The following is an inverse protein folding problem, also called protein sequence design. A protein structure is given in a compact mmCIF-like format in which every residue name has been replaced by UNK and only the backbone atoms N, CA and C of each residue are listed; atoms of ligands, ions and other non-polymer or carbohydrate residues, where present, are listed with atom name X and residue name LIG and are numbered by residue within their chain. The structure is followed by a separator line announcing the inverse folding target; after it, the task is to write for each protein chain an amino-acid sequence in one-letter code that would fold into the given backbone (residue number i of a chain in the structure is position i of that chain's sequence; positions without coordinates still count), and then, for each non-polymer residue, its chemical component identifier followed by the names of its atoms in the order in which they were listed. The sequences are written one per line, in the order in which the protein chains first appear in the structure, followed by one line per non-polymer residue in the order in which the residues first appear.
data_IF_127295697820
#
_entry.id   IF_127295697820
#
_cell.length_a   1.000
_cell.length_b   1.000
_cell.length_c   1.000
_cell.angle_alpha   90.00
_cell.angle_beta   90.00
_cell.angle_gamma   90.00
#
_symmetry.space_group_name_H-M   'P 1'
#
loop_
_entity.id
_entity.type
_entity.pdbx_description
1 polymer ?
#
# COMPACT_ATOMS: atom_id res chain seq x y z
N UNK A 1 21.66 6.00 52.04
CA UNK A 1 22.55 6.01 50.76
C UNK A 1 21.69 5.02 49.98
N UNK A 2 20.53 5.57 49.25
CA UNK A 2 20.31 4.94 48.00
C UNK A 2 20.70 4.67 46.92
N UNK A 3 20.81 3.15 46.73
CA UNK A 3 21.85 2.86 45.57
C UNK A 3 20.52 2.77 44.29
N UNK A 4 20.27 4.18 43.50
CA UNK A 4 20.06 4.04 42.11
C UNK A 4 20.60 3.51 41.08
N UNK A 5 20.30 2.05 41.09
CA UNK A 5 20.72 1.01 39.76
C UNK A 5 20.44 2.24 38.68
N UNK A 6 20.54 2.60 37.62
CA UNK A 6 20.80 3.19 36.15
C UNK A 6 20.49 1.81 35.39
N UNK A 7 18.49 1.39 35.36
CA UNK A 7 18.84 0.97 34.24
C UNK A 7 19.41 0.99 32.71
N UNK A 8 20.71 1.05 32.42
CA UNK A 8 20.72 1.18 30.89
C UNK A 8 19.69 0.45 30.20
N UNK A 9 18.54 1.35 30.10
CA UNK A 9 17.45 0.57 28.61
C UNK A 9 18.19 1.24 27.46
N UNK A 10 18.29 -0.76 26.54
CA UNK A 10 18.90 -0.62 25.14
C UNK A 10 17.97 0.00 23.92
N UNK A 11 18.67 0.36 23.07
CA UNK A 11 18.03 1.19 21.96
C UNK A 11 17.28 0.06 21.05
N UNK A 12 16.09 0.35 20.24
CA UNK A 12 15.91 -0.52 19.63
C UNK A 12 16.83 -0.95 18.39
N UNK A 13 17.33 0.06 17.90
CA UNK A 13 18.58 -0.15 16.83
C UNK A 13 19.85 -0.93 17.37
N UNK A 14 20.44 -0.99 18.98
CA UNK A 14 21.15 -1.75 19.34
C UNK A 14 20.67 -3.26 19.15
N UNK A 15 19.30 -3.67 20.00
CA UNK A 15 18.80 -4.72 19.61
C UNK A 15 18.87 -5.32 18.66
N UNK A 16 18.43 -4.66 17.42
CA UNK A 16 17.92 -4.97 16.21
C UNK A 16 19.39 -5.24 15.27
N UNK A 17 20.85 -4.46 15.69
CA UNK A 17 22.17 -4.99 15.40
C UNK A 17 22.40 -6.19 15.90
N UNK A 18 21.99 -6.97 17.13
CA UNK A 18 21.99 -8.35 17.20
C UNK A 18 21.47 -9.71 17.34
N UNK A 19 20.13 -9.17 16.54
CA UNK A 19 18.60 -10.04 16.24
C UNK A 19 18.17 -9.32 15.27
N UNK A 20 17.31 -10.37 14.27
CA UNK A 20 16.48 -9.53 13.60
C UNK A 20 15.30 -9.87 14.37
N UNK A 21 14.23 -9.32 13.49
CA UNK A 21 12.72 -9.09 14.63
C UNK A 21 11.81 -10.20 13.77
N UNK A 22 12.63 -10.92 12.63
CA UNK A 22 12.40 -12.16 12.23
C UNK A 22 11.86 -13.83 12.95
N UNK A 23 14.07 -12.95 13.71
CA UNK A 23 14.09 -14.43 14.36
C UNK A 23 13.19 -14.09 16.10
N UNK A 24 13.10 -12.82 16.42
CA UNK A 24 12.34 -12.59 17.56
C UNK A 24 10.88 -12.68 17.60
N UNK A 25 10.23 -12.86 15.89
CA UNK A 25 9.24 -13.46 16.16
C UNK A 25 8.80 -14.99 15.97
N UNK A 26 10.18 -15.91 15.82
CA UNK A 26 9.77 -17.10 15.39
C UNK A 26 10.15 -17.75 16.81
N UNK A 27 10.89 -16.78 17.84
CA UNK A 27 11.44 -17.31 19.12
C UNK A 27 9.94 -16.65 20.01
N UNK A 28 9.24 -16.22 19.72
CA UNK A 28 8.20 -15.30 20.95
C UNK A 28 6.82 -15.79 20.05
N UNK A 29 6.85 -16.53 19.06
CA UNK A 29 5.78 -16.34 18.20
C UNK A 29 5.42 -18.11 17.97
N UNK A 30 6.28 -18.77 18.05
CA UNK A 30 6.39 -19.81 17.63
C UNK A 30 6.56 -20.39 16.17
N UNK A 31 6.36 -19.15 15.05
CA UNK A 31 6.39 -19.40 14.13
C UNK A 31 7.67 -19.77 13.10
N UNK A 32 7.39 -20.49 11.88
CA UNK A 32 8.36 -21.11 11.09
C UNK A 32 8.85 -21.08 9.89
N UNK A 33 7.75 -19.80 9.44
CA UNK A 33 7.68 -19.49 7.95
C UNK A 33 7.11 -17.99 8.09
N UNK A 34 7.46 -17.10 7.18
CA UNK A 34 6.35 -15.45 6.63
C UNK A 34 6.59 -15.06 5.13
N UNK A 35 4.96 -15.14 5.10
CA UNK A 35 4.46 -14.87 6.05
C UNK A 35 3.17 -16.43 6.22
N UNK A 36 2.82 -15.61 7.11
CA UNK A 36 2.26 -16.88 7.80
C UNK A 36 0.72 -16.45 8.19
N UNK A 37 -0.56 -17.25 8.81
CA UNK A 37 -1.45 -16.94 9.42
C UNK A 37 -1.75 -17.97 10.11
N UNK A 38 -1.99 -17.70 11.41
CA UNK A 38 -2.35 -18.54 12.88
C UNK A 38 -3.54 -18.09 13.74
N UNK A 39 -3.83 -18.98 14.14
CA UNK A 39 -4.51 -18.33 15.19
C UNK A 39 -4.24 -17.30 16.03
N UNK A 40 -4.96 -16.05 16.41
CA UNK A 40 -4.72 -15.15 17.42
C UNK A 40 -4.05 -15.24 18.45
N UNK A 41 -2.99 -14.58 18.87
CA UNK A 41 -2.16 -14.55 20.50
C UNK A 41 -2.43 -14.31 21.17
N UNK A 42 -3.59 -12.92 21.04
CA UNK A 42 -4.68 -11.76 21.77
C UNK A 42 -5.58 -12.15 22.07
N UNK A 43 -6.58 -13.14 21.35
CA UNK A 43 -7.91 -13.89 22.35
C UNK A 43 -8.03 -15.03 21.71
N UNK A 44 -8.99 -15.65 22.06
CA UNK A 44 -9.45 -16.96 21.64
C UNK A 44 -9.89 -17.06 20.93
N UNK A 45 -9.27 -17.98 19.50
CA UNK A 45 -9.17 -17.89 18.09
C UNK A 45 -9.74 -19.66 17.95
N UNK A 46 -10.41 -20.08 17.31
CA UNK A 46 -11.31 -21.17 16.48
C UNK A 46 -10.38 -21.62 15.17
N UNK A 47 -10.07 -20.44 13.92
CA UNK A 47 -9.69 -20.42 13.20
C UNK A 47 -8.90 -19.56 12.85
N UNK A 48 -7.74 -20.12 12.21
CA UNK A 48 -6.57 -19.03 11.87
C UNK A 48 -6.90 -17.99 11.11
N UNK A 49 -6.63 -16.39 11.93
CA UNK A 49 -7.51 -15.21 11.56
C UNK A 49 -6.06 -14.46 11.78
N UNK A 50 -5.18 -14.57 11.99
CA UNK A 50 -4.21 -13.86 12.48
C UNK A 50 -2.90 -13.67 11.95
N UNK A 51 -2.62 -12.79 11.00
CA UNK A 51 -2.28 -12.69 9.69
C UNK A 51 -0.40 -12.35 10.27
N UNK A 52 0.59 -12.85 9.61
CA UNK A 52 1.79 -12.37 10.48
C UNK A 52 2.88 -12.39 9.11
N UNK A 53 3.45 -10.96 8.63
CA UNK A 53 4.07 -10.77 7.11
C UNK A 53 5.30 -10.01 7.64
N UNK A 54 6.47 -9.63 6.64
CA UNK A 54 7.05 -8.76 6.28
C UNK A 54 7.51 -8.16 4.63
N UNK A 55 7.44 -6.99 4.35
CA UNK A 55 7.60 -6.51 2.96
C UNK A 55 8.75 -6.35 2.71
N UNK A 56 9.42 -5.87 3.42
CA UNK A 56 11.10 -5.80 3.37
C UNK A 56 12.10 -7.05 3.80
N UNK A 57 11.54 -8.41 4.48
CA UNK A 57 12.27 -9.57 4.78
C UNK A 57 13.32 -8.72 5.95
N UNK A 58 13.03 -7.82 6.74
CA UNK A 58 13.25 -7.14 8.06
C UNK A 58 12.34 -6.92 9.14
N UNK A 59 11.13 -6.36 8.67
CA UNK A 59 10.42 -5.70 9.88
C UNK A 59 9.10 -6.13 9.67
N UNK A 60 8.74 -6.97 10.90
CA UNK A 60 7.19 -8.00 11.21
C UNK A 60 6.59 -7.09 11.39
N UNK A 61 5.37 -7.08 10.76
CA UNK A 61 4.10 -7.32 10.91
C UNK A 61 2.99 -8.07 10.86
N UNK A 62 1.84 -7.11 11.84
CA UNK A 62 0.51 -8.57 11.77
C UNK A 62 -0.53 -7.29 11.61
N UNK A 63 -1.95 -8.29 11.36
CA UNK A 63 -2.89 -7.85 10.57
C UNK A 63 -3.83 -9.25 11.82
N UNK A 64 -5.10 -8.65 12.56
CA UNK A 64 -6.01 -9.59 13.13
C UNK A 64 -7.46 -9.07 12.42
N UNK A 65 -7.25 -10.55 11.25
CA UNK A 65 -8.54 -10.31 10.52
C UNK A 65 -9.43 -10.33 10.96
N UNK A 66 -9.91 -10.60 12.03
CA UNK A 66 -10.95 -10.20 12.68
C UNK A 66 -11.60 -9.21 13.21
N UNK A 67 -10.73 -8.96 14.14
CA UNK A 67 -10.99 -7.36 14.42
C UNK A 67 -10.36 -6.05 13.68
N UNK A 68 -9.74 -6.08 12.50
CA UNK A 68 -9.12 -5.40 12.01
C UNK A 68 -7.64 -4.58 12.40
N UNK A 69 -7.53 -5.08 13.57
CA UNK A 69 -6.48 -4.32 14.47
C UNK A 69 -4.49 -4.49 13.79
N UNK A 70 -4.13 -4.00 13.34
CA UNK A 70 -2.91 -3.98 12.97
C UNK A 70 -1.46 -3.44 13.64
N UNK A 71 -0.43 -3.76 13.60
CA UNK A 71 0.78 -3.31 14.34
C UNK A 71 2.07 -3.59 13.82
N UNK A 72 3.23 -3.67 14.79
CA UNK A 72 4.40 -4.24 14.45
C UNK A 72 4.68 -5.30 15.44
N UNK A 73 6.29 -5.55 15.67
CA UNK A 73 6.61 -7.16 16.11
C UNK A 73 6.81 -6.91 17.74
N UNK A 74 6.88 -5.79 18.02
CA UNK A 74 6.98 -4.99 19.38
C UNK A 74 5.56 -4.66 20.14
N UNK A 75 4.75 -4.43 19.46
CA UNK A 75 3.66 -3.63 20.16
C UNK A 75 2.78 -5.06 19.78
N UNK A 76 3.02 -5.93 19.12
CA UNK A 76 2.18 -7.06 19.98
C UNK A 76 2.84 -7.95 20.94
N UNK A 77 4.07 -8.13 20.85
CA UNK A 77 4.78 -8.16 22.08
C UNK A 77 4.73 -7.93 23.42
N UNK A 78 4.03 -6.53 23.62
CA UNK A 78 3.89 -5.77 24.51
C UNK A 78 2.48 -6.16 24.67
N UNK A 79 1.40 -6.27 24.01
CA UNK A 79 -0.26 -6.79 24.17
C UNK A 79 -0.20 -8.35 24.43
N UNK A 80 0.95 -8.73 24.23
CA UNK A 80 0.59 -10.12 24.58
C UNK A 80 1.36 -10.65 25.95
N UNK A 81 2.21 -9.74 26.42
CA UNK A 81 3.19 -9.31 27.73
C UNK A 81 2.36 -8.98 28.79
N UNK A 82 1.68 -8.10 28.25
CA UNK A 82 0.72 -6.80 29.13
C UNK A 82 1.98 -5.85 29.59
N UNK A 83 2.67 -5.87 29.18
CA UNK A 83 4.16 -4.74 29.61
C UNK A 83 4.16 -3.59 28.23
N UNK A 84 4.70 -2.59 28.72
CA UNK A 84 5.07 -1.32 27.91
C UNK A 84 6.05 -1.94 27.39
N UNK A 85 6.04 -0.83 26.03
CA UNK A 85 7.13 -1.56 24.80
C UNK A 85 8.76 -0.98 25.15
N UNK A 86 9.07 -0.54 26.09
CA UNK A 86 10.55 -0.63 26.64
C UNK A 86 11.00 -1.41 27.80
N UNK A 87 9.62 -2.04 28.55
CA UNK A 87 10.04 -3.28 28.90
C UNK A 87 10.31 -4.52 28.20
N UNK A 88 9.46 -4.40 26.75
CA UNK A 88 9.48 -5.38 25.95
C UNK A 88 10.85 -5.64 25.59
N UNK A 89 11.55 -4.23 25.12
CA UNK A 89 12.92 -4.16 24.60
C UNK A 89 14.02 -5.17 25.77
N UNK A 90 13.64 -4.30 26.64
CA UNK A 90 14.68 -4.81 27.82
C UNK A 90 14.25 -6.27 28.48
N UNK A 91 13.43 -7.00 28.24
CA UNK A 91 13.05 -8.26 28.59
C UNK A 91 13.92 -9.33 27.30
N UNK A 92 13.51 -8.86 25.63
CA UNK A 92 14.45 -9.76 24.75
C UNK A 92 15.94 -9.61 25.31
N UNK A 93 16.45 -8.38 25.39
CA UNK A 93 17.81 -8.21 25.27
C UNK A 93 18.19 -9.04 26.66
N UNK A 94 17.44 -9.07 27.60
CA UNK A 94 17.78 -9.74 29.13
C UNK A 94 18.22 -11.53 28.73
N UNK A 95 16.99 -11.83 27.36
CA UNK A 95 16.76 -13.34 27.28
C UNK A 95 17.45 -13.63 26.00
N UNK A 96 18.30 -12.26 25.95
CA UNK A 96 19.57 -12.70 24.66
C UNK A 96 20.56 -12.73 26.22
N UNK A 97 21.01 -12.16 26.30
CA UNK A 97 22.75 -11.78 27.28
C UNK A 97 22.28 -13.19 28.14
N UNK A 98 21.43 -13.46 28.78
CA UNK A 98 21.53 -14.73 29.88
C UNK A 98 21.91 -16.10 29.17
N UNK A 99 21.54 -15.89 27.93
CA UNK A 99 21.81 -17.14 26.68
C UNK A 99 23.45 -16.94 26.41
N UNK A 100 24.14 -15.75 26.57
CA UNK A 100 25.17 -15.73 26.46
C UNK A 100 26.70 -15.86 27.57
N UNK A 101 25.93 -15.97 29.31
CA UNK A 101 26.35 -16.04 30.08
C UNK A 101 26.41 -17.61 30.29
N UNK A 102 25.92 -18.53 29.97
CA UNK A 102 25.70 -20.29 30.13
C UNK A 102 26.41 -20.87 29.12
N UNK A 103 27.06 -20.43 28.36
CA UNK A 103 27.63 -21.02 26.82
C UNK A 103 28.92 -19.89 27.22
N UNK A 104 30.04 -19.93 27.69
CA UNK A 104 31.57 -19.95 27.66
C UNK A 104 31.72 -21.69 27.24
N UNK A 105 31.44 -22.04 26.21
CA UNK A 105 32.09 -22.93 24.93
C UNK A 105 31.50 -22.88 23.39
N UNK A 106 32.38 -22.42 22.90
CA UNK A 106 32.40 -22.67 21.24
C UNK A 106 31.62 -23.88 20.87
N UNK A 107 30.22 -23.51 20.15
CA UNK A 107 29.79 -24.43 19.15
C UNK A 107 28.99 -23.26 18.76
N UNK A 108 29.17 -22.83 17.47
CA UNK A 108 28.44 -22.61 16.06
C UNK A 108 26.59 -22.96 15.83
N UNK A 109 26.19 -23.50 16.88
CA UNK A 109 24.86 -24.29 16.24
C UNK A 109 23.76 -23.68 17.17
N UNK A 110 23.28 -22.51 17.94
CA UNK A 110 22.27 -21.71 17.81
C UNK A 110 21.09 -22.18 16.50
N UNK A 111 21.13 -23.50 16.63
CA UNK A 111 19.83 -24.19 15.89
C UNK A 111 18.04 -23.23 15.86
N UNK A 112 18.49 -21.94 15.85
CA UNK A 112 17.53 -20.95 15.09
C UNK A 112 16.73 -21.61 13.93
N UNK A 113 15.47 -22.63 14.18
CA UNK A 113 14.94 -23.12 12.96
C UNK A 113 14.80 -22.03 12.05
N UNK A 114 15.72 -22.73 10.78
CA UNK A 114 15.42 -21.62 9.41
C UNK A 114 14.27 -21.26 8.88
N UNK A 115 13.70 -20.05 9.15
CA UNK A 115 12.54 -19.48 9.22
C UNK A 115 13.03 -19.68 7.53
N UNK A 116 12.01 -20.41 7.35
CA UNK A 116 11.65 -19.72 5.92
C UNK A 116 10.85 -18.65 5.19
N UNK A 117 11.30 -17.83 4.91
CA UNK A 117 11.16 -16.26 3.93
C UNK A 117 10.42 -16.59 3.05
N UNK A 118 9.33 -17.14 2.83
CA UNK A 118 8.33 -17.62 1.88
C UNK A 118 8.11 -16.14 1.17
N UNK A 119 9.17 -16.19 -0.10
CA UNK A 119 8.95 -15.20 -1.20
C UNK A 119 7.94 -15.17 -1.90
N UNK A 120 6.98 -13.92 -1.69
CA UNK A 120 5.85 -13.70 -2.40
C UNK A 120 5.64 -14.20 -3.80
N UNK A 121 5.39 -15.54 -4.21
CA UNK A 121 5.40 -15.61 -6.12
C UNK A 121 4.40 -14.76 -5.94
N UNK A 122 4.89 -13.74 -7.06
CA UNK A 122 4.20 -12.76 -7.57
C UNK A 122 2.71 -13.19 -8.62
N UNK A 123 1.65 -13.61 -8.11
CA UNK A 123 0.61 -14.18 -9.09
C UNK A 123 0.72 -12.96 -9.63
N UNK A 124 0.50 -13.83 -11.20
CA UNK A 124 0.04 -13.35 -12.43
C UNK A 124 -1.45 -13.28 -12.57
N UNK A 125 -1.87 -12.06 -13.02
CA UNK A 125 -3.14 -11.96 -13.40
C UNK A 125 -3.00 -11.49 -14.76
N UNK A 126 -4.38 -12.69 -15.79
CA UNK A 126 -4.84 -12.30 -16.34
C UNK A 126 -6.63 -12.06 -16.27
N UNK A 127 -7.07 -10.98 -17.64
CA UNK A 127 -8.51 -11.05 -17.62
C UNK A 127 -9.03 -11.07 -19.37
N UNK A 128 -10.37 -11.91 -19.40
CA UNK A 128 -10.93 -11.57 -20.44
C UNK A 128 -12.10 -10.34 -20.69
N UNK A 129 -11.30 -9.49 -21.38
CA UNK A 129 -11.60 -8.50 -21.64
C UNK A 129 -13.33 -8.36 -22.42
N UNK A 130 -13.95 -7.30 -22.42
CA UNK A 130 -15.34 -7.52 -22.92
C UNK A 130 -15.61 -6.20 -23.74
N UNK A 131 -16.78 -6.12 -24.46
CA UNK A 131 -17.15 -5.32 -25.11
C UNK A 131 -17.44 -3.85 -24.12
N UNK A 132 -17.21 -2.70 -24.10
CA UNK A 132 -17.81 -1.80 -23.96
C UNK A 132 -19.47 -1.71 -23.53
N UNK A 133 -20.42 -1.56 -22.56
CA UNK A 133 -21.45 -1.47 -22.88
C UNK A 133 -21.86 -0.03 -21.91
N UNK A 134 -23.10 0.29 -22.29
CA UNK A 134 -24.07 1.69 -21.98
C UNK A 134 -23.93 1.80 -20.60
N UNK A 135 -23.91 1.53 -19.67
CA UNK A 135 -23.47 0.92 -18.25
C UNK A 135 -21.84 1.08 -18.08
N UNK A 136 -21.29 1.24 -18.41
CA UNK A 136 -19.73 1.11 -18.22
C UNK A 136 -19.49 2.86 -18.78
N UNK A 137 -20.24 2.80 -20.08
CA UNK A 137 -19.65 4.34 -20.40
C UNK A 137 -20.10 5.26 -19.35
N UNK A 138 -21.46 5.12 -18.88
CA UNK A 138 -22.44 6.07 -18.10
C UNK A 138 -21.67 6.43 -16.94
N UNK A 139 -21.02 5.17 -16.59
CA UNK A 139 -20.41 5.00 -14.99
C UNK A 139 -19.04 5.75 -15.50
N UNK A 140 -18.50 5.78 -16.00
CA UNK A 140 -16.77 6.60 -15.98
C UNK A 140 -17.76 8.23 -16.44
N UNK A 141 -18.53 8.12 -17.20
CA UNK A 141 -18.72 9.89 -17.65
C UNK A 141 -19.47 10.52 -16.36
N UNK A 142 -19.94 10.13 -15.10
CA UNK A 142 -20.32 10.24 -14.75
C UNK A 142 -19.15 10.86 -13.05
N UNK A 143 -18.22 10.21 -13.12
CA UNK A 143 -16.53 11.15 -12.93
C UNK A 143 -15.77 11.53 -14.10
N UNK A 144 -16.46 11.99 -14.96
CA UNK A 144 -15.91 12.91 -16.62
C UNK A 144 -14.95 12.52 -17.07
N UNK A 145 -14.39 11.30 -17.31
CA UNK A 145 -13.88 10.41 -18.06
C UNK A 145 -14.33 9.66 -19.36
N UNK A 146 -13.82 9.98 -20.78
CA UNK A 146 -14.63 10.01 -21.67
C UNK A 146 -14.07 7.99 -21.99
N UNK A 147 -14.56 7.73 -22.74
CA UNK A 147 -13.89 6.55 -23.55
C UNK A 147 -13.26 6.48 -24.34
N UNK A 148 -12.65 7.78 -25.30
CA UNK A 148 -11.14 7.88 -25.41
C UNK A 148 -10.17 8.09 -24.36
N UNK A 149 -10.05 8.77 -23.13
CA UNK A 149 -9.70 8.91 -21.87
C UNK A 149 -9.06 7.66 -21.61
N UNK A 150 -10.02 6.41 -21.34
CA UNK A 150 -9.75 5.48 -21.24
C UNK A 150 -9.20 4.36 -22.04
N UNK A 151 -9.39 4.86 -22.91
CA UNK A 151 -8.28 3.98 -24.10
C UNK A 151 -7.25 4.54 -24.15
N UNK A 152 -6.88 5.32 -23.92
CA UNK A 152 -5.48 6.61 -23.94
C UNK A 152 -4.65 5.88 -22.66
N UNK A 153 -5.71 5.00 -21.01
CA UNK A 153 -5.11 4.92 -20.15
C UNK A 153 -4.75 3.49 -19.64
N UNK A 154 -5.44 2.74 -21.26
CA UNK A 154 -5.37 1.23 -21.03
C UNK A 154 -6.28 0.69 -20.25
N UNK A 155 -7.35 1.45 -20.27
CA UNK A 155 -8.47 0.60 -19.09
C UNK A 155 -9.46 -0.23 -20.28
N UNK A 156 -9.74 -0.93 -19.34
CA UNK A 156 -10.58 -2.42 -20.08
C UNK A 156 -11.67 -2.81 -19.59
N UNK A 157 -13.37 -2.85 -19.91
CA UNK A 157 -14.09 -3.98 -19.15
C UNK A 157 -13.81 -5.59 -19.14
N UNK A 158 -13.75 -6.25 -18.29
CA UNK A 158 -13.71 -7.24 -18.18
C UNK A 158 -14.65 -7.97 -17.76
N UNK A 159 -14.73 -9.21 -18.32
CA UNK A 159 -15.82 -10.77 -17.89
C UNK A 159 -15.70 -11.64 -16.91
N UNK A 160 -13.93 -11.61 -17.04
CA UNK A 160 -13.19 -12.82 -16.03
C UNK A 160 -11.71 -12.18 -15.48
N UNK A 161 -11.54 -12.67 -14.74
CA UNK A 161 -10.30 -12.53 -13.94
C UNK A 161 -9.90 -14.44 -13.84
N UNK A 162 -8.79 -14.08 -14.39
CA UNK A 162 -7.50 -15.62 -14.23
C UNK A 162 -6.77 -15.44 -13.07
N UNK A 163 -6.56 -15.69 -12.47
CA UNK A 163 -5.23 -15.58 -11.67
C UNK A 163 -4.21 -17.00 -11.50
N UNK A 164 -2.91 -16.63 -11.88
CA UNK A 164 -1.97 -17.70 -11.52
C UNK A 164 -1.08 -17.87 -11.07
N UNK A 165 -1.25 -18.63 -10.19
CA UNK A 165 -0.15 -19.11 -9.10
C UNK A 165 0.12 -20.76 -8.74
N UNK A 166 1.62 -20.91 -8.92
CA UNK A 166 2.45 -21.69 -8.71
C UNK A 166 1.94 -22.69 -9.89
N UNK A 167 1.84 -21.83 -11.07
CA UNK A 167 1.68 -22.94 -12.33
C UNK A 167 0.12 -23.24 -12.68
N UNK A 168 -0.75 -22.81 -11.41
CA UNK A 168 -1.99 -22.96 -11.60
C UNK A 168 -3.14 -22.02 -12.19
N UNK A 169 -3.47 -22.05 -12.94
CA UNK A 169 -4.91 -21.22 -13.23
C UNK A 169 -6.05 -21.38 -12.58
N UNK A 170 -6.53 -20.18 -11.83
CA UNK A 170 -8.05 -20.37 -11.41
C UNK A 170 -8.80 -18.98 -11.75
N UNK A 171 -9.98 -19.25 -12.98
CA UNK A 171 -10.64 -18.44 -13.02
C UNK A 171 -11.91 -18.01 -12.76
N UNK A 172 -12.14 -16.48 -12.43
CA UNK A 172 -13.39 -16.40 -11.78
C UNK A 172 -14.30 -15.10 -12.49
N UNK A 173 -15.37 -15.40 -12.35
CA UNK A 173 -16.24 -13.99 -13.27
C UNK A 173 -15.77 -13.09 -12.44
N UNK A 174 -16.13 -11.77 -13.40
CA UNK A 174 -15.67 -10.61 -12.60
C UNK A 174 -17.32 -9.93 -12.53
N UNK A 175 -17.19 -8.83 -11.98
CA UNK A 175 -18.34 -8.54 -11.16
C UNK A 175 -19.02 -7.66 -12.79
N UNK A 176 -20.33 -6.91 -12.55
CA UNK A 176 -21.18 -6.03 -13.81
C UNK A 176 -19.80 -5.27 -14.46
N UNK A 177 -20.04 -4.42 -12.91
CA UNK A 177 -18.43 -3.31 -13.25
C UNK A 177 -17.48 -3.75 -12.52
N UNK A 178 -16.61 -4.04 -13.52
CA UNK A 178 -15.09 -5.01 -13.23
C UNK A 178 -14.21 -4.16 -14.52
N UNK A 179 -12.83 -3.46 -14.25
CA UNK A 179 -12.28 -3.20 -15.16
C UNK A 179 -10.80 -3.61 -14.60
N UNK A 180 -10.16 -3.32 -16.09
CA UNK A 180 -8.77 -3.77 -15.93
C UNK A 180 -7.78 -2.75 -15.96
N UNK A 181 -6.95 -2.27 -15.21
CA UNK A 181 -6.11 -1.25 -15.31
C UNK A 181 -4.63 -1.88 -15.68
N UNK A 182 -4.43 -1.68 -16.82
CA UNK A 182 -3.04 -2.08 -18.18
C UNK A 182 -2.20 -1.32 -17.62
N UNK A 183 -1.14 -1.77 -16.39
CA UNK A 183 0.14 -0.89 -16.60
C UNK A 183 1.36 -1.79 -17.28
N UNK A 184 2.03 -0.73 -18.03
CA UNK A 184 3.48 -1.31 -18.63
C UNK A 184 5.11 -0.27 -17.80
N UNK A 185 5.70 -1.21 -17.45
CA UNK A 185 6.98 -0.77 -16.57
C UNK A 185 8.24 -1.43 -17.59
N UNK A 186 9.14 -1.21 -17.87
CA UNK A 186 10.36 -1.52 -18.52
C UNK A 186 9.77 -2.88 -19.18
N UNK A 187 9.06 -2.82 -20.20
CA UNK A 187 8.93 -4.01 -21.17
C UNK A 187 7.68 -5.07 -20.49
N UNK A 188 7.61 -4.74 -18.56
CA UNK A 188 6.49 -5.93 -18.08
C UNK A 188 4.68 -5.30 -18.19
N UNK A 189 4.54 -5.87 -18.58
CA UNK A 189 2.78 -5.75 -17.94
C UNK A 189 2.18 -6.48 -16.91
N UNK A 190 1.78 -5.18 -16.32
CA UNK A 190 0.43 -5.83 -14.91
C UNK A 190 -0.18 -5.26 -15.01
N UNK A 191 -1.19 -5.88 -14.13
CA UNK A 191 -2.74 -6.02 -14.23
C UNK A 191 -3.09 -5.34 -12.79
N UNK A 192 -4.08 -4.48 -12.51
CA UNK A 192 -4.69 -4.10 -11.29
C UNK A 192 -6.53 -4.14 -11.83
N UNK A 193 -7.20 -4.67 -11.62
CA UNK A 193 -8.38 -4.70 -11.50
C UNK A 193 -9.02 -4.04 -10.43
N UNK A 194 -10.31 -3.12 -11.09
CA UNK A 194 -11.19 -2.58 -10.23
C UNK A 194 -12.83 -2.62 -10.22
N UNK A 195 -12.88 -3.36 -8.99
CA UNK A 195 -14.53 -3.18 -9.00
C UNK A 195 -15.46 -2.69 -7.97
N UNK A 196 -15.80 -1.47 -8.39
CA UNK A 196 -16.18 -0.81 -7.44
C UNK A 196 -17.53 -0.94 -6.57
N UNK A 197 -18.28 -1.77 -6.95
CA UNK A 197 -19.51 -2.75 -6.12
C UNK A 197 -19.41 -3.68 -5.49
N UNK A 198 -18.18 -4.17 -5.37
CA UNK A 198 -18.09 -5.57 -4.74
C UNK A 198 -17.78 -5.33 -2.94
N UNK A 199 -19.00 -6.08 -2.70
CA UNK A 199 -19.12 -6.16 -1.26
C UNK A 199 -18.47 -7.40 -0.94
N UNK A 200 -18.01 -7.70 -1.26
CA UNK A 200 -16.88 -9.13 -0.60
C UNK A 200 -15.62 -8.83 -0.51
N UNK A 201 -14.70 -7.77 -0.28
CA UNK A 201 -13.90 -7.20 0.01
C UNK A 201 -12.66 -7.08 -1.15
N UNK A 202 -13.54 -7.48 -2.50
CA UNK A 202 -12.49 -7.63 -3.72
C UNK A 202 -12.67 -6.48 -4.69
N UNK A 203 -12.61 -5.39 -4.18
CA UNK A 203 -12.88 -3.89 -4.81
C UNK A 203 -11.86 -3.82 -5.58
N UNK A 204 -10.70 -4.67 -5.23
CA UNK A 204 -9.04 -4.25 -5.78
C UNK A 204 -8.19 -5.67 -6.01
N UNK A 205 -8.00 -5.89 -6.73
CA UNK A 205 -7.23 -7.01 -7.23
C UNK A 205 -5.91 -7.06 -8.14
N UNK A 206 -4.58 -6.90 -7.89
CA UNK A 206 -3.59 -6.75 -8.23
C UNK A 206 -2.24 -7.74 -8.44
N UNK A 207 -1.63 -7.75 -9.97
CA UNK A 207 -0.25 -7.98 -9.89
C UNK A 207 0.44 -6.53 -10.23
N UNK A 208 0.01 -5.71 -9.69
CA UNK A 208 1.31 -4.42 -10.03
C UNK A 208 2.01 -4.48 -8.41
N UNK A 209 3.35 -3.89 -8.76
CA UNK A 209 3.71 -3.79 -7.41
C UNK A 209 3.80 -1.79 -7.30
N UNK A 210 4.32 -1.53 -5.95
CA UNK A 210 4.17 0.15 -5.83
C UNK A 210 5.61 0.77 -6.22
N UNK A 211 5.97 0.12 -7.33
CA UNK A 211 7.14 0.50 -8.12
C UNK A 211 6.40 1.34 -9.02
N UNK A 212 5.29 0.89 -9.94
CA UNK A 212 4.79 1.15 -10.92
C UNK A 212 3.75 2.36 -10.84
N UNK A 213 4.01 3.23 -11.88
CA UNK A 213 3.47 5.00 -11.53
C UNK A 213 2.30 4.39 -12.76
N UNK A 214 1.07 4.89 -12.75
CA UNK A 214 -0.36 4.83 -13.27
C UNK A 214 0.24 6.19 -14.43
N UNK A 215 0.08 5.75 -15.69
CA UNK A 215 0.31 7.22 -16.53
C UNK A 215 1.65 7.89 -16.36
N UNK A 216 2.57 7.07 -16.28
CA UNK A 216 3.90 7.87 -16.02
C UNK A 216 4.47 7.64 -17.58
N UNK A 217 4.09 6.90 -18.28
CA UNK A 217 4.04 6.92 -20.56
C UNK A 217 3.49 7.81 -21.01
N UNK A 218 2.64 8.25 -20.09
CA UNK A 218 1.53 8.80 -21.08
C UNK A 218 1.73 10.54 -21.30
N UNK A 219 1.75 10.72 -19.50
CA UNK A 219 2.18 12.30 -19.22
C UNK A 219 3.15 12.92 -20.43
N UNK A 220 3.28 14.25 -20.95
CA UNK A 220 4.11 14.93 -21.72
C UNK A 220 5.62 14.74 -20.93
N UNK A 221 6.28 14.56 -21.84
CA UNK A 221 8.00 14.23 -21.25
C UNK A 221 8.11 15.59 -20.49
N UNK A 222 7.98 17.07 -20.38
CA UNK A 222 8.00 18.00 -19.55
C UNK A 222 6.74 19.14 -19.37
N UNK A 223 6.85 20.04 -18.90
CA UNK A 223 5.41 21.02 -18.29
C UNK A 223 6.13 21.74 -17.34
N UNK A 224 4.66 22.68 -17.34
CA UNK A 224 5.02 23.35 -15.85
C UNK A 224 4.46 22.86 -14.75
N UNK A 225 3.25 22.06 -14.51
CA UNK A 225 3.41 21.45 -13.52
C UNK A 225 2.55 19.97 -13.81
N UNK A 226 2.62 19.13 -13.08
CA UNK A 226 2.03 17.48 -13.04
C UNK A 226 1.56 17.14 -11.56
N UNK A 227 0.49 16.70 -10.91
CA UNK A 227 -0.07 16.11 -9.90
C UNK A 227 0.17 14.71 -9.71
N UNK A 228 0.08 14.38 -8.96
CA UNK A 228 0.66 13.25 -8.38
C UNK A 228 -0.98 12.45 -7.38
N UNK A 229 -1.43 11.58 -7.96
CA UNK A 229 -3.01 11.43 -7.49
C UNK A 229 -2.67 9.83 -6.45
N UNK A 230 -3.69 9.76 -5.70
CA UNK A 230 -3.76 7.98 -4.96
C UNK A 230 -3.98 7.25 -5.86
N UNK A 231 -5.26 7.15 -7.17
CA UNK A 231 -5.77 6.17 -8.07
C UNK A 231 -5.86 7.12 -9.41
N UNK A 232 -5.43 6.05 -9.96
CA UNK A 232 -5.98 5.85 -11.74
C UNK A 232 -6.98 6.60 -11.98
N UNK A 233 -8.20 6.44 -11.35
CA UNK A 233 -9.68 6.81 -11.67
C UNK A 233 -9.08 8.77 -11.09
N UNK A 234 -8.18 9.20 -10.44
CA UNK A 234 -8.62 10.58 -9.85
C UNK A 234 -7.38 11.41 -10.93
N UNK A 235 -6.30 10.67 -11.16
CA UNK A 235 -5.32 10.81 -11.89
C UNK A 235 -6.42 11.11 -13.23
N UNK A 236 -7.24 10.26 -13.86
CA UNK A 236 -7.76 10.60 -14.78
C UNK A 236 -9.05 11.52 -15.10
N UNK A 237 -9.61 11.84 -14.02
CA UNK A 237 -10.71 12.50 -13.48
C UNK A 237 -9.99 14.04 -13.48
N UNK A 238 -9.26 14.26 -12.98
CA UNK A 238 -8.29 15.78 -12.81
C UNK A 238 -7.92 16.04 -14.52
N UNK A 239 -7.08 15.18 -14.74
CA UNK A 239 -6.79 15.73 -16.49
C UNK A 239 -7.40 15.55 -17.72
N UNK A 240 -8.59 15.11 -17.45
CA UNK A 240 -9.73 14.68 -18.20
C UNK A 240 -10.19 15.96 -18.53
N UNK A 241 -10.26 16.52 -17.05
CA UNK A 241 -11.61 17.89 -16.85
C UNK A 241 -11.04 18.57 -16.90
N UNK A 242 -9.27 19.35 -16.42
CA UNK A 242 -8.53 20.27 -16.24
C UNK A 242 -7.81 20.37 -17.51
N UNK A 243 -7.01 19.77 -17.66
CA UNK A 243 -5.49 19.43 -18.66
C UNK A 243 -4.48 19.29 -17.83
N UNK A 244 -4.60 19.45 -16.55
CA UNK A 244 -3.41 19.29 -15.57
C UNK A 244 -2.46 18.04 -15.97
N UNK A 245 -1.79 17.34 -15.89
CA UNK A 245 -1.43 15.85 -16.59
C UNK A 245 -1.11 15.53 -15.02
N UNK A 246 -1.51 14.25 -15.05
CA UNK A 246 -1.43 13.65 -13.89
C UNK A 246 -0.68 12.08 -14.04
N UNK A 247 -0.47 11.79 -13.11
CA UNK A 247 -0.18 10.27 -12.69
C UNK A 247 -0.38 9.90 -10.85
N UNK A 248 -0.33 8.53 -10.87
CA UNK A 248 -0.68 7.75 -10.27
C UNK A 248 -0.27 7.04 -9.26
N UNK A 249 0.05 7.05 -8.30
CA UNK A 249 0.68 5.89 -7.51
C UNK A 249 -0.42 4.48 -7.22
N UNK A 250 0.36 3.57 -6.36
CA UNK A 250 -0.70 2.18 -6.94
C UNK A 250 -1.82 2.26 -5.40
N UNK A 251 -2.13 3.12 -4.88
CA UNK A 251 -2.93 3.28 -3.84
C UNK A 251 -2.40 4.17 -2.65
N UNK A 252 -3.04 4.72 -1.73
CA UNK A 252 -2.65 5.37 -0.52
C UNK A 252 -1.11 4.66 0.12
N UNK A 253 -0.34 5.28 0.80
CA UNK A 253 0.73 4.86 1.94
C UNK A 253 1.97 4.06 0.54
N UNK A 254 1.82 3.79 -0.57
CA UNK A 254 2.59 3.95 -1.20
C UNK A 254 4.03 4.86 -1.55
N UNK A 255 5.03 4.70 -1.31
CA UNK A 255 6.13 5.66 -1.17
C UNK A 255 6.40 5.66 -3.09
N UNK A 256 6.85 6.65 -3.79
CA UNK A 256 7.60 7.12 -5.07
C UNK A 256 8.87 6.37 -4.89
N UNK A 257 9.87 5.59 -5.71
CA UNK A 257 11.62 5.36 -5.70
C UNK A 257 12.04 6.81 -5.76
N UNK A 258 12.92 6.93 -5.27
CA UNK A 258 14.31 8.41 -5.70
C UNK A 258 14.07 8.61 -7.20
N UNK A 259 14.11 7.84 -8.18
CA UNK A 259 14.14 8.17 -9.36
C UNK A 259 13.09 8.67 -9.74
N UNK A 260 11.98 7.99 -9.66
CA UNK A 260 11.22 8.75 -10.12
C UNK A 260 10.48 10.07 -9.58
N UNK A 261 10.89 10.44 -8.17
CA UNK A 261 10.71 11.84 -7.69
C UNK A 261 11.76 12.36 -8.78
N UNK A 262 12.90 12.17 -8.88
CA UNK A 262 14.19 12.85 -9.54
C UNK A 262 13.96 13.39 -10.74
N UNK A 263 12.89 12.52 -11.75
CA UNK A 263 12.29 12.38 -12.71
C UNK A 263 11.27 13.30 -12.81
N UNK A 264 10.47 13.12 -12.03
CA UNK A 264 9.06 14.53 -12.00
C UNK A 264 9.71 15.52 -12.01
N UNK A 265 10.59 15.84 -10.90
CA UNK A 265 11.48 17.53 -10.40
C UNK A 265 12.17 17.90 -11.82
N UNK A 266 13.09 17.28 -12.61
CA UNK A 266 13.52 17.13 -13.83
C UNK A 266 12.69 17.55 -15.14
N UNK A 267 11.46 17.07 -14.92
CA UNK A 267 10.31 17.43 -16.36
C UNK A 267 9.26 18.44 -16.19
N UNK A 268 9.18 18.35 -14.23
CA UNK A 268 7.73 19.63 -14.15
C UNK A 268 8.35 21.14 -13.39
N UNK A 269 7.78 21.98 -13.83
CA UNK A 269 8.59 23.20 -12.82
C UNK A 269 7.75 23.10 -11.18
N UNK A 270 6.97 22.32 -11.28
CA UNK A 270 5.89 22.25 -10.15
C UNK A 270 5.44 20.65 -10.23
N UNK A 271 5.43 19.86 -9.07
CA UNK A 271 5.35 19.17 -8.74
C UNK A 271 3.98 18.52 -7.76
N UNK A 272 2.87 18.77 -7.80
CA UNK A 272 1.99 18.38 -6.86
C UNK A 272 1.46 16.91 -6.30
N UNK A 273 0.55 17.03 -5.18
CA UNK A 273 0.21 15.62 -4.02
C UNK A 273 -1.39 15.84 -4.23
N UNK A 274 -1.90 15.54 -4.70
CA UNK A 274 -3.15 15.20 -4.66
C UNK A 274 -4.07 13.84 -4.24
N UNK A 275 -4.50 13.72 -2.69
CA UNK A 275 -4.95 12.91 -2.37
C UNK A 275 -6.29 12.95 -1.66
N UNK A 276 -6.82 11.74 -1.06
CA UNK A 276 -8.34 11.76 -0.80
C UNK A 276 -8.48 13.06 0.77
N UNK A 277 -9.04 13.81 0.94
CA UNK A 277 -9.44 14.70 2.30
C UNK A 277 -10.11 13.70 3.21
N UNK A 278 -9.85 12.75 3.46
CA UNK A 278 -9.97 11.81 4.49
C UNK A 278 -8.74 12.02 5.84
N UNK A 279 -8.96 11.19 6.84
CA UNK A 279 -7.85 11.84 7.61
C UNK A 279 -6.23 10.53 7.21
N UNK A 280 -6.86 9.32 6.24
CA UNK A 280 -5.76 8.50 5.68
C UNK A 280 -5.45 9.29 4.68
N UNK A 281 -5.59 10.01 3.70
CA UNK A 281 -5.47 10.43 2.59
C UNK A 281 -4.56 11.75 2.98
N UNK A 282 -5.10 12.48 3.89
CA UNK A 282 -4.26 13.63 4.56
C UNK A 282 -3.16 13.66 5.18
N UNK A 283 -2.95 12.30 5.60
CA UNK A 283 -1.13 12.10 6.82
C UNK A 283 -0.52 11.52 5.70
N UNK A 284 -1.17 10.61 4.24
CA UNK A 284 -0.14 10.17 3.37
C UNK A 284 0.16 11.26 2.56
N UNK A 285 -0.35 11.98 2.19
CA UNK A 285 -0.45 12.96 1.22
C UNK A 285 0.84 13.99 1.68
N UNK A 286 0.43 14.57 2.98
CA UNK A 286 1.53 15.14 3.72
C UNK A 286 2.61 14.53 4.27
N UNK A 287 2.96 13.62 4.42
CA UNK A 287 4.05 12.62 4.78
C UNK A 287 4.43 12.81 2.98
N UNK A 288 4.02 12.00 1.75
CA UNK A 288 4.48 12.12 0.64
C UNK A 288 5.27 13.30 0.20
N UNK A 289 4.70 14.70 0.41
CA UNK A 289 5.12 15.93 0.03
C UNK A 289 6.03 16.26 0.98
N UNK A 290 6.58 15.98 2.40
CA UNK A 290 7.60 15.98 3.17
C UNK A 290 8.99 15.12 2.66
N UNK A 291 7.98 13.84 2.25
CA UNK A 291 9.30 13.11 1.82
C UNK A 291 9.90 13.60 0.44
N UNK A 292 9.32 14.37 -0.38
CA UNK A 292 9.52 14.48 -1.66
C UNK A 292 9.97 15.95 -2.17
N UNK A 293 9.54 17.10 -1.29
CA UNK A 293 9.29 18.47 -1.69
C UNK A 293 8.50 18.99 -2.77
N UNK A 294 7.47 17.69 -3.16
CA UNK A 294 6.37 18.26 -3.81
C UNK A 294 5.25 18.89 -2.72
N UNK A 295 4.64 19.92 -3.59
CA UNK A 295 3.26 20.81 -3.26
C UNK A 295 2.39 19.91 -2.87
N UNK A 296 1.59 19.69 -1.65
CA UNK A 296 0.67 19.30 -1.56
C UNK A 296 -0.84 19.95 -1.50
N UNK A 297 -1.72 19.71 -2.32
CA UNK A 297 -2.94 20.36 -2.09
C UNK A 297 -3.94 19.51 -1.34
N UNK A 298 -4.84 19.97 -0.83
CA UNK A 298 -5.70 19.65 0.17
C UNK A 298 -7.42 19.85 -0.65
N UNK A 299 -8.49 19.12 -0.88
CA UNK A 299 -9.05 19.22 -1.61
C UNK A 299 -10.30 19.95 -0.29
N UNK A 300 -10.91 21.24 -0.18
CA UNK A 300 -11.95 21.69 0.62
C UNK A 300 -13.18 20.32 0.53
N UNK A 301 -13.62 20.17 1.48
CA UNK A 301 -14.44 19.19 2.62
C UNK A 301 -15.61 19.25 1.56
N UNK A 302 -16.33 18.38 1.22
CA UNK A 302 -17.46 18.36 0.09
C UNK A 302 -18.71 17.41 0.60
N UNK A 303 -19.93 17.41 0.71
CA UNK A 303 -20.80 16.22 0.80
C UNK A 303 -20.57 15.56 -0.34
N UNK A 304 -20.95 13.95 0.21
CA UNK A 304 -21.01 12.43 -1.08
C UNK A 304 -19.46 12.29 -1.59
N UNK A 305 -18.43 12.36 -0.82
CA UNK A 305 -17.15 11.91 -1.06
C UNK A 305 -15.97 12.39 -0.12
N UNK A 306 -14.79 11.58 -1.01
CA UNK A 306 -13.49 12.29 -0.46
C UNK A 306 -12.38 12.44 -1.00
N UNK A 307 -12.31 11.94 -2.63
CA UNK A 307 -11.52 11.75 -3.29
C UNK A 307 -11.90 13.34 -4.92
N UNK A 308 -11.32 12.94 -5.36
CA UNK A 308 -11.20 14.23 -6.98
C UNK A 308 -12.09 14.02 -7.45
N UNK A 309 -12.70 12.59 -7.80
CA UNK A 309 -13.85 12.03 -9.06
C UNK A 309 -14.86 11.91 -7.99
N UNK A 310 -14.74 11.71 -6.51
CA UNK A 310 -16.35 12.02 -6.12
C UNK A 310 -16.55 13.30 -6.14
N UNK A 311 -16.45 14.09 -6.29
CA UNK A 311 -16.29 15.61 -5.97
C UNK A 311 -16.64 15.80 -7.59
N UNK A 312 -15.92 15.18 -8.87
CA UNK A 312 -16.46 15.15 -9.75
C UNK A 312 -18.48 14.87 -9.97
N UNK A 313 -18.43 13.66 -9.81
CA UNK A 313 -19.29 13.18 -9.51
C UNK A 313 -20.48 13.96 -8.65
N UNK A 314 -19.97 14.37 -7.85
CA UNK A 314 -21.29 15.15 -6.96
C UNK A 314 -21.91 16.32 -7.98
N UNK A 315 -20.88 17.19 -8.45
CA UNK A 315 -20.78 18.50 -9.21
C UNK A 315 -21.57 18.22 -10.30
N UNK A 316 -21.03 16.94 -11.37
CA UNK A 316 -21.64 16.66 -12.50
C UNK A 316 -21.51 18.29 -13.69
N UNK A 317 -21.06 18.85 -13.32
CA UNK A 317 -20.79 19.80 -14.15
C UNK A 317 -18.82 20.27 -14.12
N UNK A 318 -18.87 20.27 -15.39
CA UNK A 318 -17.19 20.66 -15.62
C UNK A 318 -17.05 22.18 -15.35
N UNK A 319 -17.39 22.96 -15.72
CA UNK A 319 -17.19 24.45 -15.10
C UNK A 319 -16.83 24.68 -13.85
N UNK A 320 -17.94 24.60 -13.08
CA UNK A 320 -18.07 24.25 -11.17
C UNK A 320 -16.59 23.84 -11.35
N UNK A 321 -16.17 22.37 -11.49
CA UNK A 321 -15.46 21.42 -11.60
C UNK A 321 -13.82 22.59 -11.46
N UNK A 322 -13.56 22.98 -12.50
CA UNK A 322 -12.78 23.95 -13.06
C UNK A 322 -12.45 24.88 -11.83
N UNK A 323 -13.58 25.64 -11.66
CA UNK A 323 -13.27 26.70 -11.16
C UNK A 323 -13.17 26.55 -9.32
N UNK A 324 -13.78 25.16 -8.78
CA UNK A 324 -12.73 24.86 -7.64
C UNK A 324 -11.62 24.34 -7.85
N UNK A 325 -11.20 23.45 -9.02
CA UNK A 325 -9.58 22.86 -8.61
C UNK A 325 -8.61 23.55 -9.22
N UNK A 326 -8.45 24.40 -10.10
CA UNK A 326 -7.74 25.35 -10.68
C UNK A 326 -6.72 26.21 -9.93
N UNK A 327 -8.00 26.75 -9.64
CA UNK A 327 -6.99 27.44 -7.97
C UNK A 327 -6.11 26.99 -7.21
N UNK A 328 -6.16 25.95 -6.93
CA UNK A 328 -5.49 24.80 -6.35
C UNK A 328 -4.18 24.83 -6.52
N UNK A 329 -4.11 24.85 -8.03
CA UNK A 329 -2.49 24.57 -8.76
C UNK A 329 -1.77 26.19 -9.11
N UNK A 330 -2.14 27.11 -8.44
CA UNK A 330 -1.71 28.63 -8.84
C UNK A 330 -0.03 28.69 -8.00
#
# INVERSE_FOLDING_TARGET
MSFSSGRTSISLEELLSKVSEINIAAKYLGITEIPCVINSPLRKDNRPSFGIYSFDGQKVRYTDFATGERGGLFDLLSKLWGIPYDEVLDRITNDLTHKYSNEIRVNNDCNYSKIVIKKKSKSKIEVKIRNWTKYDKEYWESYGVSLDWLNYARVYPISHKIIIKNGKRYAFGADKYAYAFVELKEGNTSIKIYQPFNKNGFKWCTSTDSSVISLWTKVPPEGEKICVCSSLKDALCLWSNTGIPSVATQGEGYTMSDTAISELKRRYKKVYVLFDCDEAGLVDGEKLSKQTGFINIVLPKFEGGKDISDLYHTLQNKDKFKEIILPLFN
#
